data_IF_496187762456
#
_entry.id   IF_496187762456
#
_cell.length_a   1.000
_cell.length_b   1.000
_cell.length_c   1.000
_cell.angle_alpha   90.00
_cell.angle_beta   90.00
_cell.angle_gamma   90.00
#
_symmetry.space_group_name_H-M   'P 1'
#
loop_
_entity.id
_entity.type
_entity.pdbx_description
1 polymer ?
#
# COMPACT_ATOMS: atom_id res chain seq x y z
N UNK A 1 -4.82 -3.93 -8.93
CA UNK A 1 -3.86 -3.32 -9.45
C UNK A 1 -2.48 -3.83 -9.51
N UNK A 2 -1.32 -3.22 -9.70
CA UNK A 2 -0.50 -3.56 -10.07
C UNK A 2 -0.39 -4.92 -10.05
N UNK A 3 0.06 -5.88 -8.40
CA UNK A 3 0.17 -6.70 -8.21
C UNK A 3 -0.60 -7.99 -8.45
N UNK A 4 -2.10 -7.40 -9.22
CA UNK A 4 -2.19 -8.34 -9.72
C UNK A 4 -1.56 -8.45 -11.03
N UNK A 5 -1.57 -7.67 -12.18
CA UNK A 5 -0.99 -7.59 -13.32
C UNK A 5 0.69 -8.38 -13.29
N UNK A 6 1.53 -7.97 -12.36
CA UNK A 6 2.77 -8.37 -12.07
C UNK A 6 2.53 -10.20 -11.96
N UNK A 7 1.01 -10.50 -10.83
CA UNK A 7 1.44 -12.40 -11.08
C UNK A 7 0.66 -12.69 -12.29
N UNK A 8 -0.49 -12.09 -13.29
CA UNK A 8 -0.52 -12.30 -14.66
C UNK A 8 0.51 -12.17 -15.50
N UNK A 9 1.67 -11.96 -15.34
CA UNK A 9 2.55 -11.77 -16.33
C UNK A 9 3.65 -13.03 -15.90
N UNK A 10 3.62 -12.82 -15.14
CA UNK A 10 4.45 -14.43 -14.21
C UNK A 10 3.49 -15.84 -14.74
N UNK A 11 2.62 -15.92 -14.49
CA UNK A 11 1.81 -16.88 -14.69
C UNK A 11 2.02 -17.26 -16.25
N UNK A 12 1.74 -16.09 -17.41
CA UNK A 12 2.01 -16.26 -18.95
C UNK A 12 3.22 -16.25 -19.15
N UNK A 13 4.24 -16.04 -18.57
CA UNK A 13 5.61 -16.58 -18.91
C UNK A 13 6.46 -17.95 -18.74
N UNK A 14 5.34 -18.36 -17.13
CA UNK A 14 5.38 -19.73 -16.86
C UNK A 14 4.47 -20.41 -17.76
N UNK A 15 3.50 -20.48 -18.22
CA UNK A 15 2.81 -21.42 -19.51
C UNK A 15 3.50 -20.99 -20.66
N UNK A 16 4.69 -20.36 -21.08
CA UNK A 16 5.29 -20.35 -22.52
C UNK A 16 6.41 -21.12 -22.55
N UNK A 17 6.32 -21.92 -21.76
CA UNK A 17 7.47 -23.07 -21.68
C UNK A 17 8.72 -22.80 -20.77
N UNK A 18 9.41 -21.45 -20.28
CA UNK A 18 10.17 -21.00 -19.47
C UNK A 18 9.99 -21.18 -17.97
N UNK A 19 10.28 -22.41 -17.07
CA UNK A 19 10.48 -22.10 -15.71
C UNK A 19 10.73 -21.03 -15.26
N UNK A 20 10.07 -19.22 -14.86
CA UNK A 20 10.46 -18.64 -13.97
C UNK A 20 9.97 -18.48 -12.95
N UNK A 21 11.21 -19.10 -12.09
CA UNK A 21 10.52 -19.01 -10.26
C UNK A 21 10.16 -17.31 -10.18
N UNK A 22 8.93 -17.08 -9.44
CA UNK A 22 9.02 -15.78 -8.81
C UNK A 22 8.91 -15.49 -7.51
N UNK A 23 9.84 -14.94 -6.81
CA UNK A 23 9.98 -14.53 -5.42
C UNK A 23 9.37 -13.50 -5.07
N UNK A 24 8.40 -13.49 -3.85
CA UNK A 24 8.12 -11.98 -3.32
C UNK A 24 9.25 -11.50 -2.74
N UNK A 25 9.20 -10.19 -2.08
CA UNK A 25 10.11 -9.92 -1.04
C UNK A 25 9.59 -8.67 -0.64
N UNK A 26 10.15 -8.28 0.79
CA UNK A 26 9.90 -6.52 1.14
C UNK A 26 11.34 -6.34 2.12
N UNK A 27 11.29 -5.23 1.47
CA UNK A 27 12.68 -4.27 2.09
C UNK A 27 12.02 -3.14 2.80
N UNK A 28 12.84 -3.03 3.86
CA UNK A 28 12.09 -1.89 4.56
C UNK A 28 13.64 -0.68 4.87
N UNK A 29 13.47 0.54 4.92
CA UNK A 29 14.32 1.36 5.09
C UNK A 29 13.26 3.21 5.19
N UNK A 30 14.34 3.43 5.67
CA UNK A 30 14.04 5.21 5.30
C UNK A 30 14.61 6.48 4.27
N UNK A 31 13.34 7.19 3.67
CA UNK A 31 13.66 8.10 2.83
C UNK A 31 14.13 9.41 3.65
N UNK A 32 14.11 10.50 2.58
CA UNK A 32 14.26 11.75 3.50
C UNK A 32 13.40 12.38 4.78
N UNK A 33 14.27 12.62 5.85
CA UNK A 33 13.86 13.12 6.86
C UNK A 33 13.24 11.96 7.60
N UNK A 34 13.34 11.02 7.43
CA UNK A 34 13.51 9.43 8.07
C UNK A 34 11.68 9.13 7.94
N UNK A 35 11.39 9.21 6.89
CA UNK A 35 9.77 8.96 6.58
C UNK A 35 10.78 7.06 6.01
N UNK A 36 9.77 6.10 7.08
CA UNK A 36 9.50 4.36 6.62
C UNK A 36 8.97 4.31 5.90
N UNK A 37 9.72 3.74 5.14
CA UNK A 37 9.02 2.92 3.87
C UNK A 37 9.00 1.71 3.92
N UNK A 38 8.66 0.89 3.60
CA UNK A 38 8.28 -0.30 2.80
C UNK A 38 8.03 -0.54 1.26
N UNK A 39 8.81 -1.53 0.68
CA UNK A 39 8.82 -1.63 -0.85
C UNK A 39 8.36 -3.66 -0.74
N UNK A 40 7.40 -3.71 -1.46
CA UNK A 40 7.03 -4.91 -1.94
C UNK A 40 7.61 -5.23 -3.30
N UNK A 41 8.05 -6.54 -3.60
CA UNK A 41 8.65 -6.84 -4.73
C UNK A 41 8.35 -8.15 -5.04
N UNK A 42 7.87 -8.42 -6.23
CA UNK A 42 8.23 -9.46 -6.87
C UNK A 42 9.27 -9.60 -8.16
N UNK A 43 9.78 -10.81 -8.13
CA UNK A 43 10.92 -10.77 -8.90
C UNK A 43 11.72 -12.43 -9.38
N UNK A 44 12.01 -12.67 -10.23
CA UNK A 44 12.92 -13.60 -10.72
C UNK A 44 14.25 -13.30 -10.48
N UNK A 45 14.68 -12.38 -9.82
CA UNK A 45 16.19 -12.14 -9.63
C UNK A 45 16.21 -11.17 -8.74
N UNK A 46 15.96 -11.91 -7.10
CA UNK A 46 16.29 -11.31 -5.89
C UNK A 46 17.51 -10.18 -5.86
N UNK A 47 18.80 -10.79 -6.43
CA UNK A 47 19.72 -9.34 -6.21
C UNK A 47 19.56 -8.56 -7.42
N UNK A 48 19.11 -8.64 -7.96
CA UNK A 48 18.86 -7.51 -8.70
C UNK A 48 17.84 -6.35 -8.55
N UNK A 49 16.76 -6.96 -7.83
CA UNK A 49 15.72 -6.59 -7.17
C UNK A 49 16.33 -5.92 -5.80
N UNK A 50 16.94 -6.15 -5.14
CA UNK A 50 17.76 -5.57 -3.91
C UNK A 50 18.18 -4.74 -4.33
N UNK A 51 19.22 -4.57 -5.41
CA UNK A 51 20.43 -3.87 -6.05
C UNK A 51 19.42 -2.60 -5.94
N UNK A 52 18.48 -2.50 -6.91
CA UNK A 52 17.57 -1.49 -6.88
C UNK A 52 16.98 -0.38 -6.90
N UNK A 53 16.40 -1.41 -5.53
CA UNK A 53 15.84 -0.89 -4.21
C UNK A 53 16.65 0.11 -3.86
N UNK A 54 18.25 -1.31 -3.14
CA UNK A 54 18.66 -0.11 -2.69
C UNK A 54 19.53 1.43 -2.85
N UNK A 55 19.80 1.02 -4.61
CA UNK A 55 20.25 2.61 -5.17
C UNK A 55 19.30 3.44 -5.60
N UNK A 56 17.86 3.25 -5.22
CA UNK A 56 17.03 4.51 -5.43
C UNK A 56 17.00 5.06 -4.16
N UNK A 57 17.34 4.53 -2.68
CA UNK A 57 17.38 4.92 -1.41
C UNK A 57 18.80 5.77 -1.72
N UNK A 58 19.70 5.22 -1.92
CA UNK A 58 20.72 6.13 -1.96
C UNK A 58 20.84 7.03 -2.60
N UNK A 59 20.32 7.11 -3.95
CA UNK A 59 20.29 8.52 -4.59
C UNK A 59 19.61 9.44 -3.84
N UNK A 60 18.64 9.51 -3.16
CA UNK A 60 17.72 10.39 -2.41
C UNK A 60 18.15 10.55 -1.06
N UNK A 61 19.06 10.29 -0.63
CA UNK A 61 19.67 10.36 0.65
C UNK A 61 18.84 9.69 1.46
N UNK A 62 17.99 8.70 1.50
CA UNK A 62 17.79 7.35 2.08
C UNK A 62 18.85 6.50 2.27
N UNK A 63 18.18 5.23 3.35
CA UNK A 63 18.72 3.99 3.22
C UNK A 63 17.94 2.85 3.64
N UNK A 64 18.58 1.35 3.05
CA UNK A 64 17.74 0.27 3.51
C UNK A 64 17.89 -0.01 4.90
N UNK A 65 17.12 -0.73 5.80
CA UNK A 65 17.65 -0.94 7.15
C UNK A 65 17.21 -2.74 7.18
N UNK A 66 17.26 -3.14 8.18
CA UNK A 66 17.16 -4.73 8.42
C UNK A 66 15.41 -4.61 8.36
N UNK A 67 15.19 -6.25 8.11
CA UNK A 67 13.92 -6.77 8.07
C UNK A 67 13.44 -6.58 9.59
N UNK A 68 11.95 -5.47 9.66
CA UNK A 68 11.59 -5.48 11.11
C UNK A 68 11.72 -4.19 11.39
N UNK A 69 12.61 -3.04 10.50
CA UNK A 69 13.42 -1.99 11.23
C UNK A 69 11.82 -0.49 11.18
N UNK A 70 11.31 -0.88 10.36
CA UNK A 70 9.90 0.01 10.08
C UNK A 70 8.75 -0.68 9.97
N UNK A 71 8.76 -1.96 9.81
CA UNK A 71 7.59 -2.64 9.23
C UNK A 71 6.84 -2.12 10.76
N UNK A 72 6.98 -2.46 12.04
CA UNK A 72 6.26 -2.11 13.12
C UNK A 72 5.59 -0.55 13.91
N UNK A 73 5.28 0.44 12.42
CA UNK A 73 4.95 1.61 12.88
C UNK A 73 3.83 1.29 11.88
N UNK A 74 3.51 0.97 10.83
CA UNK A 74 3.02 0.57 10.28
C UNK A 74 1.64 -1.15 10.56
N UNK A 75 0.40 -0.95 10.01
CA UNK A 75 -0.98 -1.89 10.63
C UNK A 75 -1.60 -2.64 9.25
N UNK A 76 -1.39 -3.56 8.98
CA UNK A 76 -2.52 -4.43 7.96
C UNK A 76 -3.85 -3.75 7.91
N UNK A 77 -4.04 -3.61 7.27
CA UNK A 77 -5.59 -2.62 7.40
C UNK A 77 -6.51 -2.94 6.00
N UNK A 78 -7.60 -3.46 6.33
CA UNK A 78 -8.71 -3.56 5.46
C UNK A 78 -9.33 -2.46 4.97
N UNK A 79 -8.79 -1.81 3.64
CA UNK A 79 -8.75 -0.65 3.19
C UNK A 79 -10.26 -0.31 1.94
N UNK A 80 -11.26 0.53 2.31
CA UNK A 80 -12.11 0.39 1.42
C UNK A 80 -12.46 1.77 1.46
N UNK A 81 -12.69 2.53 -0.35
CA UNK A 81 -12.98 4.08 -0.34
C UNK A 81 -13.69 4.19 -1.80
N UNK A 82 -14.93 5.06 -1.59
CA UNK A 82 -16.07 4.84 -2.49
C UNK A 82 -16.74 6.13 -2.16
N UNK A 83 -17.17 6.94 -3.13
CA UNK A 83 -18.01 7.61 -3.47
C UNK A 83 -19.03 7.75 -2.59
N UNK A 84 -19.24 8.99 -1.74
CA UNK A 84 -20.54 8.82 -0.81
C UNK A 84 -20.30 10.13 -0.04
N UNK A 85 -21.68 10.19 1.09
CA UNK A 85 -21.47 11.37 2.21
C UNK A 85 -22.41 10.54 3.76
N UNK A 86 -23.04 9.36 3.37
CA UNK A 86 -23.18 9.05 4.20
C UNK A 86 -22.60 8.62 5.17
N UNK A 87 -21.71 8.88 6.24
CA UNK A 87 -20.96 8.78 7.28
C UNK A 87 -21.75 7.75 8.46
N UNK A 88 -22.42 8.19 8.73
CA UNK A 88 -23.23 6.96 9.94
C UNK A 88 -23.96 6.14 9.41
N UNK A 89 -24.77 6.47 8.13
CA UNK A 89 -25.58 4.78 8.03
C UNK A 89 -24.14 3.83 7.67
N UNK A 90 -23.06 4.47 7.08
CA UNK A 90 -22.06 3.38 6.04
C UNK A 90 -21.40 2.42 7.82
N UNK A 91 -21.32 3.42 8.68
CA UNK A 91 -20.98 2.64 9.84
C UNK A 91 -22.00 1.86 10.95
N UNK A 92 -22.84 2.31 10.66
CA UNK A 92 -24.45 1.37 11.03
C UNK A 92 -24.40 0.04 10.46
N UNK A 93 -24.32 0.15 8.77
CA UNK A 93 -24.48 -1.16 8.40
C UNK A 93 -23.23 -1.82 8.40
N UNK A 94 -21.83 -1.48 8.75
CA UNK A 94 -21.35 -2.39 9.22
C UNK A 94 -20.93 -3.02 10.77
N UNK A 95 -21.37 -2.24 10.94
CA UNK A 95 -22.05 -2.52 12.52
C UNK A 95 -23.05 -3.91 13.16
N UNK A 96 -23.76 -3.73 12.24
CA UNK A 96 -25.11 -4.13 12.55
C UNK A 96 -24.52 -5.90 11.44
N UNK A 97 -23.63 -5.71 10.69
CA UNK A 97 -23.14 -7.20 9.76
C UNK A 97 -22.19 -7.75 10.96
N UNK A 98 -21.70 -7.17 11.70
CA UNK A 98 -20.78 -7.35 13.01
C UNK A 98 -19.31 -7.63 12.11
N UNK A 99 -18.85 -6.70 11.55
CA UNK A 99 -17.70 -5.94 10.71
C UNK A 99 -17.01 -5.37 12.43
N UNK A 100 -15.54 -5.92 12.33
CA UNK A 100 -14.71 -5.11 13.47
C UNK A 100 -14.38 -3.84 12.28
N UNK A 101 -14.85 -2.55 12.69
CA UNK A 101 -14.45 -1.38 12.05
C UNK A 101 -13.56 -0.55 12.76
N UNK A 102 -12.31 -0.40 12.33
CA UNK A 102 -11.72 0.99 12.74
C UNK A 102 -12.16 2.08 12.81
N UNK A 103 -12.56 2.84 11.90
CA UNK A 103 -12.34 3.98 11.28
C UNK A 103 -13.37 4.08 10.23
N UNK A 104 -14.35 5.10 9.93
CA UNK A 104 -15.16 5.41 8.88
C UNK A 104 -15.31 6.97 8.58
N UNK A 105 -14.43 7.13 7.88
CA UNK A 105 -14.47 8.45 7.32
C UNK A 105 -14.80 9.64 6.19
N UNK A 106 -14.77 11.23 6.22
CA UNK A 106 -15.67 11.76 5.39
C UNK A 106 -14.00 11.73 4.37
N UNK A 107 -13.96 12.02 3.26
CA UNK A 107 -12.74 12.90 2.89
C UNK A 107 -13.16 13.34 1.24
N UNK A 108 -13.68 14.58 1.12
CA UNK A 108 -14.36 15.40 -0.10
C UNK A 108 -15.28 14.65 -0.07
N UNK A 109 -15.63 13.74 -1.27
CA UNK A 109 -16.78 13.29 -1.77
C UNK A 109 -16.48 11.76 -1.63
N UNK A 110 -15.47 11.29 -0.51
CA UNK A 110 -15.46 9.19 -0.38
C UNK A 110 -15.20 9.64 0.86
N UNK A 111 -15.89 7.98 0.81
CA UNK A 111 -15.68 7.71 1.76
C UNK A 111 -15.08 6.67 2.27
N UNK A 112 -14.18 6.67 3.44
CA UNK A 112 -12.97 6.33 3.81
C UNK A 112 -12.94 4.90 4.84
N UNK A 113 -12.72 3.41 4.83
CA UNK A 113 -13.61 2.92 5.44
C UNK A 113 -12.73 1.66 5.92
N UNK A 114 -11.82 2.01 6.81
CA UNK A 114 -10.94 1.03 7.60
C UNK A 114 -11.35 0.11 8.60
N UNK A 115 -11.43 -1.12 8.37
CA UNK A 115 -12.06 -2.69 9.10
C UNK A 115 -10.60 -3.65 9.43
N UNK A 116 -10.59 -4.29 10.37
CA UNK A 116 -9.97 -5.31 10.33
C UNK A 116 -9.58 -6.31 9.03
N UNK A 117 -8.34 -6.30 8.94
CA UNK A 117 -8.08 -7.20 7.40
C UNK A 117 -9.05 -8.20 7.39
N UNK A 118 -9.00 -9.26 8.35
CA UNK A 118 -10.22 -10.17 8.23
C UNK A 118 -11.27 -10.02 7.42
N UNK A 119 -11.52 -8.87 7.66
CA UNK A 119 -13.28 -8.37 7.67
C UNK A 119 -13.54 -7.66 6.44
N UNK A 120 -12.40 -7.54 5.50
CA UNK A 120 -12.28 -6.80 4.15
C UNK A 120 -13.67 -7.39 3.73
N UNK A 121 -14.30 -8.73 3.15
CA UNK A 121 -14.56 -9.40 2.11
C UNK A 121 -16.09 -9.08 2.99
N UNK A 122 -16.06 -9.77 4.48
CA UNK A 122 -17.43 -9.00 4.75
C UNK A 122 -17.88 -7.93 4.91
N UNK A 123 -17.60 -7.10 5.09
CA UNK A 123 -16.82 -5.54 4.94
C UNK A 123 -18.11 -4.82 3.40
N UNK A 124 -17.37 -5.62 2.81
CA UNK A 124 -17.51 -5.17 1.02
C UNK A 124 -18.93 -5.82 1.07
N UNK A 125 -19.67 -6.83 1.67
CA UNK A 125 -21.08 -7.45 0.86
C UNK A 125 -21.46 -6.63 1.97
N UNK A 126 -21.09 -5.95 3.31
CA UNK A 126 -22.25 -5.07 3.91
C UNK A 126 -22.69 -3.96 3.05
N UNK A 127 -21.41 -3.40 2.63
CA UNK A 127 -21.52 -2.35 1.75
C UNK A 127 -22.41 -2.30 0.49
N UNK A 128 -22.13 -3.75 -0.29
CA UNK A 128 -23.16 -3.92 -1.15
C UNK A 128 -24.56 -4.15 -0.93
N UNK A 129 -25.33 -4.80 0.27
CA UNK A 129 -26.25 -5.27 0.56
C UNK A 129 -26.65 -3.55 0.75
N UNK A 130 -25.80 -2.67 1.16
CA UNK A 130 -25.97 -0.63 1.45
C UNK A 130 -26.56 -0.09 0.75
N UNK A 131 -26.26 -0.43 -0.69
CA UNK A 131 -26.08 -0.41 -2.38
C UNK A 131 -24.96 0.17 -2.67
N UNK A 132 -23.88 0.12 -2.57
CA UNK A 132 -22.66 0.53 -2.57
C UNK A 132 -21.65 -0.75 -3.36
N UNK A 133 -21.36 -0.32 -5.00
CA UNK A 133 -20.95 -1.75 -5.29
C UNK A 133 -19.65 -1.22 -6.44
N UNK A 134 -19.64 0.13 -6.42
CA UNK A 134 -18.48 0.78 -7.44
C UNK A 134 -17.29 1.16 -5.81
N UNK A 135 -16.62 0.83 -5.55
CA UNK A 135 -15.10 1.40 -4.93
C UNK A 135 -14.04 1.42 -5.98
N UNK A 136 -13.49 2.51 -5.31
CA UNK A 136 -11.89 3.42 -5.55
C UNK A 136 -10.90 2.35 -5.16
N UNK A 137 -11.22 1.88 -4.25
CA UNK A 137 -10.40 0.90 -3.56
C UNK A 137 -10.80 -0.31 -2.30
N UNK A 138 -10.54 -1.46 -2.83
CA UNK A 138 -11.30 -2.59 -1.69
C UNK A 138 -9.89 -3.52 -1.54
N UNK A 139 -9.05 -3.27 -0.49
CA UNK A 139 -7.80 -4.32 -0.65
C UNK A 139 -7.34 -4.11 1.08
N UNK A 140 -6.56 -4.66 1.77
CA UNK A 140 -5.29 -4.44 2.53
C UNK A 140 -4.03 -4.19 2.03
N UNK A 141 -3.97 -3.09 3.05
CA UNK A 141 -3.11 -2.46 2.68
C UNK A 141 -2.10 -2.20 4.10
N UNK A 142 -0.95 -1.35 4.32
CA UNK A 142 -0.29 -1.32 4.97
C UNK A 142 -0.18 0.08 5.37
N UNK A 143 -0.96 0.79 6.46
CA UNK A 143 -1.27 2.00 7.38
C UNK A 143 -0.40 2.46 8.25
N UNK A 144 0.43 3.62 8.23
CA UNK A 144 1.21 3.92 9.25
C UNK A 144 0.46 4.68 10.29
N UNK A 145 0.84 4.33 11.83
CA UNK A 145 0.67 4.79 12.90
C UNK A 145 0.94 5.98 13.09
N UNK A 146 2.26 6.48 12.67
CA UNK A 146 2.63 8.14 12.64
C UNK A 146 2.63 8.26 11.40
N UNK A 147 2.64 9.57 11.39
CA UNK A 147 3.32 10.42 10.20
C UNK A 147 4.20 11.57 9.99
N UNK A 148 4.71 11.46 9.24
CA UNK A 148 5.94 12.49 9.26
C UNK A 148 5.83 13.55 8.00
N UNK A 149 5.10 14.41 8.79
CA UNK A 149 4.94 15.85 7.62
C UNK A 149 6.79 16.41 6.74
N UNK A 150 6.33 16.19 5.84
CA UNK A 150 7.40 17.00 4.53
C UNK A 150 6.76 18.26 3.90
N UNK A 151 7.67 19.22 3.77
CA UNK A 151 7.30 19.93 3.14
C UNK A 151 8.50 20.40 2.27
N UNK A 152 8.45 21.17 1.04
CA UNK A 152 9.63 21.97 0.45
C UNK A 152 10.20 20.93 -0.51
N UNK A 153 11.70 20.89 0.04
CA UNK A 153 12.69 20.23 -0.83
C UNK A 153 12.57 18.82 -0.10
N UNK A 154 12.26 18.86 0.79
CA UNK A 154 12.45 17.56 1.90
C UNK A 154 11.42 16.60 0.54
N UNK A 155 10.04 16.89 0.94
CA UNK A 155 8.69 16.93 0.01
C UNK A 155 9.18 16.32 -1.63
N UNK A 156 9.92 16.95 -1.84
CA UNK A 156 10.74 17.05 -3.70
C UNK A 156 11.38 15.41 -3.88
N UNK A 157 12.43 15.54 -2.61
CA UNK A 157 13.49 14.41 -2.80
C UNK A 157 12.53 12.95 -2.46
N UNK A 158 11.70 13.36 -1.31
CA UNK A 158 10.48 12.02 -0.86
C UNK A 158 9.84 11.62 -2.94
N UNK A 159 9.49 12.43 -3.20
CA UNK A 159 8.54 12.13 -4.52
C UNK A 159 9.55 11.61 -5.61
N UNK A 160 10.65 12.24 -5.88
CA UNK A 160 12.28 11.99 -6.97
C UNK A 160 11.71 10.04 -6.42
N UNK A 161 12.16 9.94 -4.70
CA UNK A 161 12.57 8.40 -4.77
C UNK A 161 11.22 7.67 -5.30
N UNK A 162 10.14 7.87 -4.64
CA UNK A 162 8.91 7.42 -4.85
C UNK A 162 9.19 7.07 -6.56
N UNK A 163 9.11 8.48 -7.59
CA UNK A 163 9.35 7.86 -8.73
C UNK A 163 10.71 7.19 -9.37
N UNK A 164 11.71 7.13 -8.57
CA UNK A 164 12.58 5.84 -9.04
C UNK A 164 11.83 4.66 -8.71
N UNK A 165 11.52 4.35 -7.54
CA UNK A 165 10.89 2.71 -7.06
C UNK A 165 9.94 2.65 -8.31
N UNK A 166 8.95 3.74 -8.90
CA UNK A 166 7.81 3.21 -9.63
C UNK A 166 8.73 3.05 -10.97
N UNK A 167 10.05 3.13 -11.32
CA UNK A 167 10.16 2.67 -12.38
C UNK A 167 10.96 1.60 -12.22
N UNK A 168 11.33 1.13 -11.17
CA UNK A 168 11.88 -0.74 -11.02
C UNK A 168 11.28 -1.72 -11.38
N UNK A 169 11.12 -2.24 -12.42
CA UNK A 169 9.81 -3.16 -12.80
C UNK A 169 9.62 -4.30 -11.74
N UNK A 170 10.59 -4.76 -10.64
CA UNK A 170 10.22 -5.91 -9.60
C UNK A 170 9.18 -5.17 -8.76
N UNK A 171 9.54 -3.52 -8.37
CA UNK A 171 8.26 -3.01 -7.67
C UNK A 171 7.40 -3.58 -7.04
N UNK A 172 6.37 -3.75 -6.68
CA UNK A 172 4.67 -4.01 -7.03
C UNK A 172 4.04 -2.60 -6.22
N UNK A 173 4.23 -2.85 -4.53
CA UNK A 173 4.05 -1.76 -3.82
C UNK A 173 4.81 -1.23 -2.84
N UNK A 174 4.43 0.22 -2.59
CA UNK A 174 5.57 1.36 -2.02
C UNK A 174 4.19 1.89 -0.90
N UNK A 175 4.70 1.64 0.33
CA UNK A 175 4.03 1.94 1.68
C UNK A 175 5.01 2.49 2.51
N UNK A 176 4.34 4.12 2.69
CA UNK A 176 4.82 5.35 4.21
C UNK A 176 4.44 5.88 4.38
N UNK A 177 5.47 6.34 5.59
CA UNK A 177 4.57 7.53 6.35
C UNK A 177 4.55 8.59 6.15
N UNK A 178 5.10 8.81 4.94
CA UNK A 178 5.35 10.47 4.83
C UNK A 178 3.93 11.05 4.76
N UNK A 179 3.28 12.15 4.45
CA UNK A 179 1.98 13.42 4.73
C UNK A 179 2.97 14.69 3.96
N UNK A 180 2.45 14.58 2.95
CA UNK A 180 3.20 16.23 2.17
C UNK A 180 2.05 17.29 2.32
N UNK A 181 3.00 18.51 2.94
CA UNK A 181 2.10 19.45 3.14
C UNK A 181 2.53 20.39 2.12
N UNK A 182 2.02 21.34 1.23
CA UNK A 182 2.15 22.41 0.56
C UNK A 182 2.15 23.85 1.40
#
# INVERSE_FOLDING_TARGET
GVTKDVIERAINKAKGGEKVAYESGRYEGYGPSNVAIIVDTLTDNVRRAYDSVRMCFNKKGGHLGTPGSVAYNFTETGLITFVGNDVDGVTEALVLGDVNVDDVSQDDDLIVVKVDKSDLMKAKQCLNDAGYNEFEQCEITMLPNDEVVLTGDEARKFNDLLDLLDEVEDVQNVYHNAKIEE
#
